data_IF_732703376677
#
_entry.id   IF_732703376677
#
_cell.length_a   1.000
_cell.length_b   1.000
_cell.length_c   1.000
_cell.angle_alpha   90.00
_cell.angle_beta   90.00
_cell.angle_gamma   90.00
#
_symmetry.space_group_name_H-M   'P 1'
#
loop_
_entity.id
_entity.type
_entity.pdbx_description
1 polymer ?
#
# COMPACT_ATOMS: atom_id res chain seq x y z
N UNK A 1 19.85 3.49 14.01
CA UNK A 1 18.58 3.55 13.00
C UNK A 1 19.13 2.00 12.27
N UNK A 2 17.81 1.29 11.31
CA UNK A 2 17.62 0.21 10.89
C UNK A 2 17.34 0.21 9.67
N UNK A 3 18.50 -0.04 8.54
CA UNK A 3 18.35 0.54 7.21
C UNK A 3 18.20 -0.65 6.07
N UNK A 4 16.34 -0.82 5.90
CA UNK A 4 16.54 -1.87 4.75
C UNK A 4 16.50 -1.44 3.14
N UNK A 5 17.37 -1.89 2.76
CA UNK A 5 17.65 -1.54 1.20
C UNK A 5 17.56 -2.55 0.38
N UNK A 6 17.01 -2.08 -0.87
CA UNK A 6 16.60 -2.58 -1.91
C UNK A 6 15.07 -3.35 -1.74
N UNK A 7 14.23 -2.58 -1.06
CA UNK A 7 12.63 -2.75 -1.28
C UNK A 7 12.56 -2.97 -2.42
N UNK A 8 12.06 -4.01 -2.97
CA UNK A 8 10.78 -4.60 -4.35
C UNK A 8 10.01 -5.05 -3.75
N UNK A 9 9.32 -4.98 -3.67
CA UNK A 9 7.92 -5.68 -3.43
C UNK A 9 7.57 -7.16 -4.42
N UNK A 10 7.61 -6.53 -5.37
CA UNK A 10 7.74 -7.83 -6.31
C UNK A 10 8.67 -9.59 -6.26
N UNK A 11 9.35 -8.51 -5.50
CA UNK A 11 10.08 -9.72 -5.43
C UNK A 11 10.66 -9.95 -4.44
N UNK A 12 9.89 -10.04 -3.61
CA UNK A 12 9.34 -10.68 -2.11
C UNK A 12 8.37 -11.51 -2.29
N UNK A 13 8.75 -12.25 -1.24
CA UNK A 13 7.84 -13.47 -1.15
C UNK A 13 6.59 -12.51 -0.29
N UNK A 14 5.10 -12.70 -0.40
CA UNK A 14 4.28 -12.23 -0.03
C UNK A 14 4.10 -12.40 1.59
N UNK A 15 4.86 -13.50 2.25
CA UNK A 15 4.65 -13.93 3.41
C UNK A 15 5.52 -13.13 4.14
N UNK A 16 6.62 -12.93 3.63
CA UNK A 16 8.05 -12.17 4.09
C UNK A 16 7.41 -10.39 3.82
N UNK A 17 6.83 -10.23 2.82
CA UNK A 17 6.09 -8.94 2.92
C UNK A 17 5.40 -8.59 4.14
N UNK A 18 4.16 -9.44 4.11
CA UNK A 18 3.47 -8.81 5.08
C UNK A 18 3.92 -9.07 6.30
N UNK A 19 4.90 -9.91 6.91
CA UNK A 19 5.23 -10.01 7.82
C UNK A 19 6.56 -8.82 8.11
N UNK A 20 7.04 -8.13 6.98
CA UNK A 20 7.96 -7.11 6.93
C UNK A 20 6.60 -5.56 7.45
N UNK A 21 6.02 -5.50 6.43
CA UNK A 21 4.61 -4.28 6.89
C UNK A 21 3.99 -4.24 8.17
N UNK A 22 3.89 -5.97 8.50
CA UNK A 22 3.54 -5.73 10.42
C UNK A 22 4.42 -5.37 11.23
N UNK A 23 6.03 -5.30 11.19
CA UNK A 23 6.98 -5.40 12.42
C UNK A 23 7.39 -3.53 11.84
N UNK A 24 7.15 -3.25 10.49
CA UNK A 24 7.10 -1.89 9.78
C UNK A 24 5.88 -1.18 10.81
N UNK A 25 4.75 -1.90 10.75
CA UNK A 25 3.18 -1.15 11.57
C UNK A 25 3.84 -1.04 13.22
N UNK A 26 4.34 -1.62 13.93
CA UNK A 26 5.04 -1.87 15.28
C UNK A 26 5.73 -0.89 15.38
N UNK A 27 7.00 -1.07 14.51
CA UNK A 27 8.00 0.12 14.88
C UNK A 27 7.39 1.45 15.33
N UNK A 28 6.27 2.12 14.29
CA UNK A 28 5.86 3.58 14.62
C UNK A 28 5.23 3.99 16.19
N UNK A 29 4.90 2.79 16.63
CA UNK A 29 4.86 2.71 18.39
C UNK A 29 5.85 2.31 19.42
N UNK A 30 6.52 1.59 18.91
CA UNK A 30 7.52 1.08 19.90
C UNK A 30 6.71 -0.19 20.43
N UNK A 31 6.30 -1.16 19.76
CA UNK A 31 5.61 -2.15 20.20
C UNK A 31 6.36 -3.41 20.53
N UNK A 32 5.35 -4.35 21.30
CA UNK A 32 6.26 -5.78 21.84
C UNK A 32 6.12 -6.63 20.67
N UNK A 33 7.03 -7.64 20.28
CA UNK A 33 7.02 -8.39 19.09
C UNK A 33 6.87 -9.73 20.30
N UNK A 34 6.23 -10.63 20.02
CA UNK A 34 6.64 -12.29 21.29
C UNK A 34 6.73 -12.91 19.74
N UNK A 35 7.99 -13.85 20.10
CA UNK A 35 8.26 -15.01 19.55
C UNK A 35 8.37 -16.53 20.53
N UNK A 36 7.60 -17.50 19.54
CA UNK A 36 7.56 -18.77 20.62
C UNK A 36 8.53 -19.56 20.08
N UNK A 37 9.26 -19.68 21.23
CA UNK A 37 10.58 -21.02 20.69
C UNK A 37 9.97 -22.40 20.49
N UNK A 38 11.69 -23.08 20.82
CA UNK A 38 10.31 -24.49 20.29
C UNK A 38 10.19 -25.05 21.91
N UNK A 39 10.59 -24.92 22.59
CA UNK A 39 10.70 -25.28 24.38
C UNK A 39 9.56 -24.83 24.47
N UNK A 40 8.41 -24.35 23.76
CA UNK A 40 6.98 -23.43 24.43
C UNK A 40 6.88 -22.00 25.07
N UNK A 41 8.70 -21.84 24.98
CA UNK A 41 8.42 -20.49 25.85
C UNK A 41 8.19 -19.48 24.92
N UNK A 42 8.30 -17.90 25.75
CA UNK A 42 8.36 -17.03 24.55
C UNK A 42 9.07 -16.14 24.93
N UNK A 43 9.43 -15.52 24.14
CA UNK A 43 10.60 -13.84 23.49
C UNK A 43 9.95 -12.37 23.49
N UNK A 44 10.02 -11.68 24.51
CA UNK A 44 9.11 -10.13 23.93
C UNK A 44 10.55 -9.27 23.60
N UNK A 45 10.55 -9.10 22.46
CA UNK A 45 11.06 -8.30 21.71
C UNK A 45 10.69 -6.66 21.59
N UNK A 46 11.07 -5.31 21.82
CA UNK A 46 10.70 -4.11 22.33
C UNK A 46 11.13 -3.70 21.15
N UNK A 47 10.40 -3.10 19.65
CA UNK A 47 10.94 -2.50 18.71
C UNK A 47 11.16 -1.32 18.98
N UNK A 48 12.63 -0.88 19.16
CA UNK A 48 12.84 0.68 19.46
C UNK A 48 13.42 1.68 18.23
N UNK A 49 14.21 0.61 17.12
CA UNK A 49 15.31 1.75 16.59
C UNK A 49 14.12 1.75 15.12
N UNK A 50 14.42 3.21 14.65
CA UNK A 50 13.68 3.85 13.43
C UNK A 50 14.01 3.26 12.42
N UNK A 51 13.30 2.62 11.44
CA UNK A 51 13.38 2.07 10.05
C UNK A 51 13.19 3.07 8.96
N UNK A 52 14.40 2.92 8.35
CA UNK A 52 14.36 3.42 6.77
C UNK A 52 14.18 2.20 5.85
N UNK A 53 13.56 2.49 4.83
CA UNK A 53 13.49 1.90 3.62
C UNK A 53 13.98 2.73 2.59
N UNK A 54 14.80 1.95 1.87
CA UNK A 54 15.10 2.51 0.38
C UNK A 54 14.93 1.17 -0.89
N UNK A 55 14.36 1.54 -2.22
CA UNK A 55 14.44 0.33 -2.87
C UNK A 55 13.47 1.30 -4.23
N UNK A 56 13.57 0.57 -5.19
CA UNK A 56 12.88 0.94 -6.31
C UNK A 56 11.51 1.63 -6.38
N UNK A 57 10.89 0.44 -5.64
CA UNK A 57 9.42 0.92 -5.34
C UNK A 57 8.90 1.45 -3.99
N UNK A 58 7.74 2.45 -3.93
CA UNK A 58 7.36 2.44 -2.87
C UNK A 58 6.61 1.55 -2.21
N UNK A 59 6.12 2.41 -0.61
CA UNK A 59 5.27 1.13 -0.08
C UNK A 59 3.67 1.73 -0.73
N UNK A 60 3.05 0.57 -0.83
CA UNK A 60 1.51 1.33 -1.24
C UNK A 60 0.53 1.24 -0.62
N UNK A 61 0.83 0.27 0.92
CA UNK A 61 -0.62 0.20 1.61
C UNK A 61 -0.16 1.66 2.45
N UNK A 62 -2.29 1.51 2.62
CA UNK A 62 -2.14 3.39 3.26
C UNK A 62 -1.86 3.34 4.67
N UNK A 63 -1.97 2.15 5.62
CA UNK A 63 -1.89 2.22 7.15
C UNK A 63 -0.62 2.12 6.81
N UNK A 64 0.48 1.52 6.07
CA UNK A 64 2.20 1.86 6.18
C UNK A 64 2.59 3.62 5.93
N UNK A 65 2.09 4.15 4.61
CA UNK A 65 1.97 5.38 3.80
C UNK A 65 1.74 6.29 5.52
N UNK A 66 0.86 5.91 5.77
CA UNK A 66 0.54 7.05 7.27
C UNK A 66 1.52 6.95 8.40
N UNK A 67 2.12 6.02 8.12
CA UNK A 67 3.08 5.70 9.57
C UNK A 67 4.90 6.08 8.65
N UNK A 68 4.88 6.58 7.79
CA UNK A 68 5.88 6.47 6.78
C UNK A 68 6.36 8.14 6.46
N UNK A 69 7.56 8.97 6.51
CA UNK A 69 7.89 10.17 5.44
C UNK A 69 8.63 9.24 4.41
N UNK A 70 7.33 9.47 3.60
CA UNK A 70 7.76 9.02 2.23
C UNK A 70 8.73 10.27 1.06
N UNK A 71 9.81 10.37 0.68
CA UNK A 71 10.49 10.69 -0.38
C UNK A 71 11.02 9.54 -1.91
N UNK A 72 11.33 10.78 -2.72
CA UNK A 72 11.76 10.15 -4.00
C UNK A 72 12.96 11.09 -4.17
N UNK A 73 14.15 10.68 -4.91
CA UNK A 73 15.49 11.04 -5.30
C UNK A 73 15.20 11.36 -6.44
N UNK A 74 15.86 12.53 -6.72
CA UNK A 74 15.92 12.61 -7.85
C UNK A 74 17.46 11.76 -8.84
N UNK A 75 16.99 11.33 -9.90
CA UNK A 75 18.11 10.13 -10.54
C UNK A 75 19.35 11.33 -10.77
N UNK A 76 18.95 12.63 -11.22
CA UNK A 76 20.06 13.74 -12.03
C UNK A 76 21.17 13.67 -11.09
N UNK A 77 20.83 13.72 -9.80
CA UNK A 77 22.32 13.87 -9.01
C UNK A 77 23.13 12.74 -9.17
N UNK A 78 23.04 12.08 -9.65
CA UNK A 78 24.36 10.81 -9.46
C UNK A 78 24.84 11.06 -11.14
N UNK A 79 24.20 11.66 -11.55
CA UNK A 79 24.45 11.65 -12.89
C UNK A 79 26.25 12.36 -12.81
N UNK A 80 27.14 11.85 -14.20
CA UNK A 80 28.66 11.71 -14.16
C UNK A 80 29.00 13.63 -14.44
N UNK A 81 29.32 14.36 -13.74
CA UNK A 81 29.43 15.62 -14.09
C UNK A 81 28.69 16.67 -13.45
N UNK A 82 27.81 16.04 -12.51
CA UNK A 82 26.56 16.88 -11.77
C UNK A 82 27.72 17.48 -10.55
N UNK A 83 27.88 18.30 -9.77
CA UNK A 83 28.49 19.39 -8.73
C UNK A 83 27.67 18.40 -7.31
N UNK A 84 26.70 17.81 -7.68
CA UNK A 84 26.39 16.49 -6.49
C UNK A 84 27.18 15.50 -6.52
N UNK A 85 27.06 14.73 -8.13
CA UNK A 85 28.74 13.58 -7.59
C UNK A 85 29.66 14.02 -7.61
N UNK A 86 30.34 14.91 -7.82
CA UNK A 86 31.50 15.57 -7.46
C UNK A 86 31.40 15.54 -5.95
N UNK A 87 30.41 16.53 -5.51
CA UNK A 87 30.53 16.61 -3.78
C UNK A 87 30.61 15.32 -3.34
N UNK A 88 29.79 13.94 -3.97
CA UNK A 88 29.76 12.80 -2.97
C UNK A 88 30.90 11.75 -3.42
N UNK A 89 31.85 11.63 -4.45
CA UNK A 89 32.95 11.33 -4.96
C UNK A 89 34.07 11.68 -3.95
N UNK A 90 34.28 13.32 -3.18
CA UNK A 90 35.30 13.65 -2.40
C UNK A 90 34.81 13.01 -1.14
N UNK A 91 33.44 13.15 -0.82
CA UNK A 91 33.12 12.81 0.17
C UNK A 91 33.47 11.26 1.01
N UNK A 92 33.72 10.01 -0.31
CA UNK A 92 33.67 8.67 -0.66
C UNK A 92 35.34 8.62 -0.54
N UNK A 93 35.85 9.39 -0.85
CA UNK A 93 37.26 8.99 -1.37
C UNK A 93 37.60 8.46 -2.85
N UNK A 94 36.55 8.88 -3.61
CA UNK A 94 36.60 7.23 -4.97
C UNK A 94 37.77 8.96 -5.74
N UNK A 95 38.19 7.57 -6.62
CA UNK A 95 39.40 7.89 -7.44
C UNK A 95 38.58 9.59 -8.61
N UNK A 96 39.68 10.59 -8.85
CA UNK A 96 38.49 11.27 -9.69
C UNK A 96 39.99 11.30 -10.73
N UNK A 97 39.21 11.96 -12.19
CA UNK A 97 40.29 12.18 -13.25
C UNK A 97 40.22 13.91 -13.29
N UNK A 98 41.26 14.81 -13.07
CA UNK A 98 41.64 16.11 -13.69
C UNK A 98 42.74 16.14 -14.58
N UNK A 99 41.79 16.41 -15.96
CA UNK A 99 42.60 16.20 -16.72
C UNK A 99 43.28 14.95 -17.31
N UNK A 100 44.42 14.76 -17.23
CA UNK A 100 45.14 13.30 -17.50
C UNK A 100 45.94 12.90 -16.15
N UNK A 101 45.55 13.46 -15.27
CA UNK A 101 45.85 12.59 -14.06
C UNK A 101 44.78 12.01 -13.21
N UNK A 102 45.05 10.96 -12.40
CA UNK A 102 44.27 10.30 -11.59
C UNK A 102 44.52 10.67 -10.48
N UNK A 103 43.70 11.14 -9.47
CA UNK A 103 44.03 11.30 -8.16
C UNK A 103 43.17 10.59 -7.37
N UNK A 104 43.56 9.89 -6.13
CA UNK A 104 42.78 9.04 -5.48
C UNK A 104 42.30 9.66 -4.06
N UNK A 105 41.15 9.90 -3.43
CA UNK A 105 40.69 10.76 -2.78
C UNK A 105 41.56 10.13 -1.18
N UNK A 106 42.66 10.08 -1.14
CA UNK A 106 43.33 9.84 -0.07
C UNK A 106 42.80 10.11 1.72
N UNK A 107 42.60 11.58 1.29
CA UNK A 107 41.76 12.47 2.22
C UNK A 107 40.88 12.32 2.44
N UNK A 108 39.75 11.43 2.22
CA UNK A 108 38.42 11.30 2.84
C UNK A 108 37.73 11.00 4.09
N UNK A 109 37.15 12.03 4.48
CA UNK A 109 36.37 11.41 6.07
C UNK A 109 36.06 10.26 6.08
N UNK A 110 36.25 9.83 7.30
CA UNK A 110 35.74 8.25 7.79
C UNK A 110 34.28 8.47 7.96
N UNK A 111 33.60 7.92 7.74
CA UNK A 111 32.25 8.08 8.06
C UNK A 111 31.76 7.12 9.54
N UNK A 112 32.66 6.41 9.38
CA UNK A 112 32.84 5.81 11.13
C UNK A 112 33.48 6.93 12.59
N UNK A 113 34.14 7.76 11.99
CA UNK A 113 34.15 9.01 13.03
C UNK A 113 33.29 10.11 13.26
N UNK A 114 32.45 10.24 11.57
CA UNK A 114 31.78 11.24 11.91
C UNK A 114 30.04 10.63 12.65
N UNK A 115 29.88 8.99 12.53
CA UNK A 115 29.15 8.32 13.20
C UNK A 115 29.33 8.32 14.98
N UNK A 116 30.89 8.32 15.81
CA UNK A 116 31.19 8.76 16.62
C UNK A 116 31.08 9.83 17.23
N UNK A 117 31.27 10.90 16.16
CA UNK A 117 31.10 12.59 16.72
C UNK A 117 29.52 13.17 17.04
N UNK A 118 28.48 12.28 16.29
CA UNK A 118 27.25 12.68 16.20
C UNK A 118 26.68 11.98 17.24
N UNK A 119 27.23 10.54 17.70
CA UNK A 119 26.69 10.08 19.20
C UNK A 119 27.20 10.56 20.18
N UNK A 120 28.45 10.63 19.87
CA UNK A 120 29.04 11.32 21.58
C UNK A 120 28.26 13.15 21.74
N UNK A 121 28.10 13.65 20.29
CA UNK A 121 27.07 15.16 20.92
C UNK A 121 26.24 14.62 21.42
N UNK A 122 25.35 13.36 20.43
CA UNK A 122 23.83 13.44 20.97
C UNK A 122 23.83 12.92 22.84
N UNK A 123 24.92 12.52 23.07
CA UNK A 123 24.79 11.62 24.45
C UNK A 123 25.13 12.71 25.43
N UNK A 124 25.90 13.52 25.21
CA UNK A 124 26.72 14.82 25.79
C UNK A 124 25.05 15.92 25.86
N UNK A 125 24.59 15.86 24.80
CA UNK A 125 23.59 17.18 25.12
C UNK A 125 22.47 17.20 25.98
N UNK A 126 21.71 17.76 26.32
CA UNK A 126 21.04 18.13 27.56
C UNK A 126 19.79 17.68 27.19
N UNK A 127 18.54 16.72 28.26
CA UNK A 127 17.73 16.09 28.11
C UNK A 127 16.03 17.03 27.81
N UNK A 128 16.45 18.46 28.55
CA UNK A 128 15.36 19.06 28.44
C UNK A 128 15.50 20.05 26.85
N UNK A 129 16.52 20.53 27.11
CA UNK A 129 16.60 21.48 25.41
C UNK A 129 16.34 20.17 24.54
N UNK A 130 16.60 19.08 24.55
CA UNK A 130 16.63 18.32 23.48
C UNK A 130 15.17 17.96 23.23
N UNK A 131 14.20 18.04 24.68
CA UNK A 131 12.71 18.09 24.69
C UNK A 131 11.77 19.10 23.69
N UNK A 132 12.89 20.39 24.59
CA UNK A 132 12.23 21.65 23.96
C UNK A 132 12.88 21.80 22.25
N UNK A 133 13.26 22.02 22.09
CA UNK A 133 13.38 21.30 20.11
C UNK A 133 12.18 20.39 20.06
N UNK A 134 12.10 19.21 20.13
CA UNK A 134 11.16 18.57 19.98
C UNK A 134 9.66 19.32 19.79
N UNK A 135 9.15 19.83 20.65
CA UNK A 135 8.06 20.61 21.07
C UNK A 135 8.30 22.34 19.98
N UNK A 136 9.25 22.94 19.97
CA UNK A 136 9.08 23.60 19.34
C UNK A 136 9.23 23.49 17.94
N UNK A 137 10.03 22.36 17.00
CA UNK A 137 9.20 21.50 15.66
C UNK A 137 7.83 21.09 15.65
N UNK A 138 7.00 20.84 16.78
CA UNK A 138 6.01 20.49 16.71
C UNK A 138 4.89 22.05 16.46
N UNK A 139 5.55 23.00 16.50
CA UNK A 139 4.79 24.42 16.51
C UNK A 139 5.09 24.80 15.22
N UNK A 140 6.23 24.76 14.49
CA UNK A 140 6.85 24.90 13.60
C UNK A 140 5.90 23.97 12.20
N UNK A 141 5.99 22.52 12.69
CA UNK A 141 5.30 21.88 11.52
C UNK A 141 3.80 22.33 11.65
N UNK A 142 3.16 22.61 12.83
CA UNK A 142 1.88 22.81 12.88
C UNK A 142 1.71 24.32 12.24
N UNK A 143 2.42 25.37 12.42
CA UNK A 143 2.37 26.58 11.85
C UNK A 143 2.31 26.32 9.95
N UNK A 144 3.35 25.44 9.76
CA UNK A 144 3.38 25.06 8.26
C UNK A 144 2.38 25.13 7.19
N UNK A 145 1.95 23.73 8.20
CA UNK A 145 0.47 22.85 7.77
C UNK A 145 -0.21 23.70 7.78
N UNK A 146 -0.85 24.71 8.52
CA UNK A 146 -1.38 25.83 8.63
C UNK A 146 -1.79 27.09 7.17
N UNK A 147 -0.45 27.24 7.15
CA UNK A 147 0.10 28.31 5.96
C UNK A 147 -0.12 27.99 4.61
N UNK A 148 -0.30 26.17 4.87
CA UNK A 148 -0.31 25.67 3.51
C UNK A 148 -1.68 24.75 3.11
N UNK A 149 -2.71 25.32 4.62
CA UNK A 149 -4.24 25.20 4.36
C UNK A 149 -4.83 23.47 4.43
N UNK A 150 -3.79 22.93 5.23
CA UNK A 150 -4.10 21.50 5.15
C UNK A 150 -4.30 20.89 6.49
N UNK A 151 -3.88 21.67 7.47
CA UNK A 151 -3.81 21.30 8.94
C UNK A 151 -4.83 20.39 9.40
N UNK A 152 -6.40 20.65 9.30
CA UNK A 152 -7.29 20.20 9.56
C UNK A 152 -7.36 18.36 8.83
N UNK A 153 -6.70 18.67 7.52
CA UNK A 153 -6.89 17.36 6.78
C UNK A 153 -5.62 16.41 6.80
N UNK A 154 -4.39 16.81 7.93
CA UNK A 154 -3.66 15.42 8.95
C UNK A 154 -3.35 15.37 9.73
N UNK A 155 -3.57 14.13 9.69
CA UNK A 155 -3.56 13.28 11.20
C UNK A 155 -2.47 13.56 11.87
N UNK A 156 -2.78 12.78 13.24
CA UNK A 156 -1.84 13.21 14.44
C UNK A 156 -0.29 12.40 13.77
N UNK A 157 -0.51 11.31 13.33
CA UNK A 157 0.81 10.65 12.85
C UNK A 157 1.57 11.06 11.99
N UNK A 158 1.05 11.98 10.62
CA UNK A 158 1.04 12.96 9.75
C UNK A 158 2.10 14.17 10.10
N UNK A 159 1.44 14.88 11.07
CA UNK A 159 1.54 15.97 11.44
C UNK A 159 3.16 15.33 12.54
N UNK A 160 3.30 14.31 13.08
CA UNK A 160 4.21 13.57 13.81
C UNK A 160 5.58 13.26 12.94
N UNK A 161 5.52 13.16 11.48
CA UNK A 161 5.89 12.97 11.05
C UNK A 161 6.96 14.37 10.40
N UNK A 162 6.07 15.21 10.01
CA UNK A 162 6.58 17.02 9.25
C UNK A 162 7.70 17.42 10.71
N UNK A 163 7.30 16.94 12.04
CA UNK A 163 8.21 17.08 13.36
C UNK A 163 8.98 16.97 13.07
N UNK A 164 9.44 15.11 12.86
CA UNK A 164 10.44 14.82 12.87
C UNK A 164 11.42 15.03 11.62
N UNK A 165 10.90 15.65 10.72
CA UNK A 165 11.52 16.64 9.80
C UNK A 165 11.95 17.60 10.30
N UNK A 166 11.66 18.52 10.80
CA UNK A 166 12.14 19.76 11.54
C UNK A 166 13.06 19.68 12.31
N UNK A 167 12.59 18.38 12.91
CA UNK A 167 13.15 18.09 14.55
C UNK A 167 14.64 17.42 13.97
N UNK A 168 15.12 16.76 13.09
CA UNK A 168 15.70 16.51 12.02
C UNK A 168 16.69 17.65 11.93
N UNK A 169 15.94 18.42 11.01
CA UNK A 169 16.81 19.89 10.35
C UNK A 169 17.16 20.44 11.67
N UNK A 170 16.42 21.03 12.60
CA UNK A 170 17.30 21.59 13.84
C UNK A 170 18.15 20.98 14.78
N UNK A 171 18.14 20.13 14.60
CA UNK A 171 19.14 19.14 15.67
C UNK A 171 20.48 19.08 14.40
N UNK A 172 20.73 18.64 13.26
CA UNK A 172 21.46 18.91 12.04
C UNK A 172 22.31 20.37 12.56
N UNK A 173 21.84 21.50 12.44
CA UNK A 173 22.18 22.63 12.54
C UNK A 173 22.60 22.82 13.86
N UNK A 174 22.41 22.42 14.94
CA UNK A 174 23.25 22.72 16.09
C UNK A 174 24.45 21.70 16.21
N UNK A 175 24.12 20.12 15.49
CA UNK A 175 24.82 19.51 15.68
C UNK A 175 26.64 20.53 14.62
N UNK A 176 25.96 20.66 13.83
CA UNK A 176 27.02 21.61 12.59
C UNK A 176 27.50 22.80 12.89
N UNK A 177 26.78 23.26 14.41
CA UNK A 177 27.39 24.27 14.86
C UNK A 177 28.64 23.92 15.78
N UNK A 178 28.46 22.58 16.70
CA UNK A 178 28.94 22.46 17.17
C UNK A 178 30.08 22.09 17.09
N UNK A 179 30.28 21.22 15.43
CA UNK A 179 31.54 20.91 14.95
C UNK A 179 32.22 21.87 14.47
N UNK A 180 31.83 22.78 14.11
CA UNK A 180 32.42 24.04 13.84
C UNK A 180 32.04 24.10 12.21
N UNK A 181 30.91 23.70 11.78
CA UNK A 181 30.92 24.17 9.91
C UNK A 181 30.41 24.97 9.50
N UNK A 182 30.81 25.24 8.42
CA UNK A 182 29.97 26.70 8.21
C UNK A 182 28.64 26.29 8.04
N UNK A 183 27.73 27.36 8.53
CA UNK A 183 26.37 27.77 8.92
C UNK A 183 25.56 28.17 7.32
N UNK A 184 26.47 28.98 6.92
CA UNK A 184 25.62 29.21 5.98
C UNK A 184 26.13 28.21 4.45
N UNK A 185 26.67 27.41 4.65
CA UNK A 185 26.53 25.96 3.74
C UNK A 185 25.62 25.15 3.83
N UNK A 186 24.84 25.30 5.70
CA UNK A 186 23.82 24.21 5.65
C UNK A 186 22.53 24.47 5.05
N UNK A 187 21.49 23.66 4.89
CA UNK A 187 19.95 24.02 4.21
C UNK A 187 19.48 24.95 5.09
N UNK A 188 18.47 25.71 4.01
CA UNK A 188 18.49 26.70 4.95
C UNK A 188 16.67 26.56 5.22
N UNK A 189 16.32 27.62 6.31
CA UNK A 189 14.84 27.22 6.49
C UNK A 189 13.56 27.09 5.78
N UNK A 190 13.84 28.19 4.15
CA UNK A 190 13.57 28.43 3.16
C UNK A 190 13.42 26.57 2.12
N UNK A 191 14.50 25.98 2.45
CA UNK A 191 15.06 24.43 1.72
C UNK A 191 13.93 23.87 3.12
N UNK A 192 13.89 23.66 4.40
CA UNK A 192 13.18 23.35 4.84
C UNK A 192 11.66 23.12 4.00
N UNK A 193 11.04 24.55 4.12
CA UNK A 193 10.09 24.80 4.30
C UNK A 193 9.36 24.03 2.77
N UNK A 194 9.71 23.92 1.61
CA UNK A 194 10.36 23.51 0.46
C UNK A 194 9.88 22.17 0.58
N UNK A 195 10.76 21.54 1.42
CA UNK A 195 10.97 20.08 1.97
C UNK A 195 9.32 19.55 2.50
N UNK A 196 9.10 19.92 2.95
CA UNK A 196 7.93 20.30 4.10
C UNK A 196 6.38 20.15 3.24
N UNK A 197 6.76 21.00 2.52
CA UNK A 197 5.54 21.50 1.35
C UNK A 197 5.70 20.06 0.40
N UNK A 198 6.76 19.73 0.12
CA UNK A 198 6.68 18.27 -1.06
C UNK A 198 6.25 16.84 -0.28
N UNK A 199 6.74 16.75 0.96
CA UNK A 199 5.86 15.78 1.79
C UNK A 199 4.71 15.73 1.83
N UNK A 200 4.25 17.18 2.07
CA UNK A 200 2.81 17.26 2.75
C UNK A 200 1.80 17.14 0.97
N UNK A 201 2.63 17.40 -0.24
CA UNK A 201 1.77 17.01 -1.43
C UNK A 201 1.65 16.06 -1.70
N UNK A 202 2.70 14.25 -1.43
CA UNK A 202 3.07 13.28 -1.29
C UNK A 202 2.46 12.53 -0.35
N UNK A 203 1.72 13.13 0.90
CA UNK A 203 0.61 12.82 1.60
C UNK A 203 -0.46 12.76 1.48
N UNK A 204 -0.62 14.20 1.28
CA UNK A 204 -1.87 15.10 1.27
C UNK A 204 -2.85 14.45 -0.36
N UNK A 205 -3.77 14.97 -0.63
CA UNK A 205 -4.75 14.53 -1.15
C UNK A 205 -4.73 14.43 -3.00
N UNK A 206 -3.68 15.46 -3.67
CA UNK A 206 -3.15 14.91 -4.22
C UNK A 206 -2.06 13.80 -4.76
N UNK A 207 -1.71 13.41 -3.68
CA UNK A 207 -0.57 12.41 -3.97
C UNK A 207 -1.27 11.04 -3.86
N UNK A 208 -2.74 10.67 -4.32
CA UNK A 208 -3.29 9.62 -4.36
C UNK A 208 -3.61 9.21 -2.38
N UNK A 209 -4.49 10.53 -1.74
CA UNK A 209 -4.55 10.08 -0.47
C UNK A 209 -6.13 9.67 -1.06
N UNK A 210 -6.79 8.51 -0.10
CA UNK A 210 -8.13 8.52 0.48
C UNK A 210 -8.27 8.70 1.47
N UNK A 211 -9.48 9.66 1.66
CA UNK A 211 -10.29 10.51 2.54
C UNK A 211 -10.64 9.39 3.28
N UNK A 212 -10.79 9.77 4.72
CA UNK A 212 -11.95 8.70 5.84
C UNK A 212 -13.42 8.76 5.64
N UNK A 213 -13.77 9.01 4.68
CA UNK A 213 -14.95 9.31 4.07
C UNK A 213 -14.91 8.35 3.18
N UNK A 214 -13.80 8.18 1.68
CA UNK A 214 -13.38 7.36 1.04
C UNK A 214 -13.26 5.77 1.47
N UNK A 215 -12.58 5.66 2.70
CA UNK A 215 -12.17 4.41 3.41
C UNK A 215 -13.76 3.85 3.96
N UNK A 216 -14.47 4.89 4.34
CA UNK A 216 -15.44 4.49 5.25
C UNK A 216 -16.61 3.86 3.81
N UNK A 217 -17.26 4.31 2.61
CA UNK A 217 -17.56 3.71 1.80
C UNK A 217 -16.87 2.46 1.51
N UNK A 218 -15.64 2.45 1.25
CA UNK A 218 -14.91 0.79 0.98
C UNK A 218 -15.43 -0.20 2.06
N UNK A 219 -15.18 0.35 3.32
CA UNK A 219 -15.14 -0.74 4.28
C UNK A 219 -17.14 -1.13 4.50
N UNK A 220 -17.66 0.25 4.04
CA UNK A 220 -19.17 -0.10 4.02
C UNK A 220 -19.75 -1.36 3.11
N UNK A 221 -18.99 -1.44 1.67
CA UNK A 221 -19.47 -2.21 0.72
C UNK A 221 -18.86 -3.76 1.25
N UNK A 222 -17.12 -3.52 1.70
CA UNK A 222 -17.03 -4.76 2.29
C UNK A 222 -17.91 -5.66 3.11
N UNK A 223 -18.43 -4.42 4.13
CA UNK A 223 -19.38 -5.20 5.47
C UNK A 223 -20.59 -5.48 4.68
N UNK A 224 -21.07 -4.98 3.67
CA UNK A 224 -22.15 -5.42 3.06
C UNK A 224 -21.82 -7.09 2.46
N UNK A 225 -21.23 -7.34 1.63
CA UNK A 225 -20.59 -8.26 1.01
C UNK A 225 -20.47 -9.39 2.55
N UNK A 226 -19.86 -9.11 3.32
CA UNK A 226 -19.45 -10.06 4.56
C UNK A 226 -20.52 -10.27 5.69
N UNK A 227 -21.78 -9.60 5.15
CA UNK A 227 -23.30 -9.85 5.41
C UNK A 227 -23.48 -8.72 7.33
N UNK A 228 -22.57 -7.86 6.97
CA UNK A 228 -22.72 -7.28 8.74
C UNK A 228 -23.48 -5.97 8.59
N UNK A 229 -23.61 -5.56 6.81
CA UNK A 229 -24.74 -4.83 6.73
C UNK A 229 -26.20 -5.28 6.04
N UNK A 230 -27.30 -4.82 6.08
CA UNK A 230 -28.46 -5.50 5.81
C UNK A 230 -29.28 -4.38 5.18
N UNK A 231 -30.05 -4.67 3.30
CA UNK A 231 -30.38 -3.08 3.12
C UNK A 231 -32.04 -3.25 3.42
N UNK A 232 -32.90 -2.18 3.70
CA UNK A 232 -33.82 -1.96 4.57
C UNK A 232 -33.47 -1.63 5.57
N UNK A 233 -32.77 -2.11 6.11
CA UNK A 233 -31.89 -1.99 7.98
C UNK A 233 -31.04 -0.24 8.10
N UNK A 234 -29.63 -0.82 7.22
CA UNK A 234 -28.46 -0.05 7.10
C UNK A 234 -28.40 1.03 6.19
N UNK A 235 -29.01 0.28 5.50
CA UNK A 235 -28.90 1.19 3.76
C UNK A 235 -29.85 0.68 2.70
N UNK A 236 -30.31 1.52 2.26
CA UNK A 236 -31.38 1.10 1.00
C UNK A 236 -30.68 2.07 -0.73
N UNK A 237 -31.15 1.53 -1.52
CA UNK A 237 -31.27 1.88 -2.84
C UNK A 237 -31.99 2.30 -3.42
N UNK A 238 -32.15 3.60 -3.91
CA UNK A 238 -32.65 4.38 -4.67
C UNK A 238 -32.39 4.86 -6.24
N UNK A 239 -33.90 5.15 -6.84
CA UNK A 239 -33.39 4.84 -7.84
C UNK A 239 -32.46 3.94 -9.22
N UNK A 240 -32.60 2.71 -8.65
CA UNK A 240 -31.48 1.83 -8.69
C UNK A 240 -32.00 1.46 -10.40
N UNK A 241 -30.79 1.22 -11.05
CA UNK A 241 -30.42 1.02 -12.49
C UNK A 241 -31.04 2.56 -13.24
N UNK A 242 -30.71 3.28 -12.70
CA UNK A 242 -30.79 4.70 -13.45
C UNK A 242 -29.16 5.62 -13.30
N UNK A 243 -29.24 6.70 -13.84
CA UNK A 243 -28.11 7.65 -14.07
C UNK A 243 -27.98 8.19 -12.67
N UNK A 244 -28.98 7.91 -11.69
CA UNK A 244 -29.35 9.38 -10.48
C UNK A 244 -29.10 8.47 -9.39
N UNK A 245 -28.99 7.12 -9.72
CA UNK A 245 -29.07 6.05 -8.17
C UNK A 245 -28.00 6.20 -7.09
N UNK A 246 -28.22 5.99 -6.23
CA UNK A 246 -27.83 6.26 -4.93
C UNK A 246 -27.80 5.36 -3.82
N UNK A 247 -26.60 4.89 -3.49
CA UNK A 247 -27.09 4.46 -1.55
C UNK A 247 -27.15 5.28 -0.86
N UNK A 248 -28.16 5.00 0.08
CA UNK A 248 -28.90 6.18 0.71
C UNK A 248 -28.28 4.72 2.52
N UNK A 249 -27.20 5.68 2.82
CA UNK A 249 -26.84 4.95 4.01
C UNK A 249 -27.43 5.69 5.23
N UNK A 250 -27.71 4.92 6.65
CA UNK A 250 -27.73 5.46 7.62
C UNK A 250 -26.82 5.18 8.90
N UNK A 251 -25.91 6.30 9.17
CA UNK A 251 -24.54 6.31 9.51
C UNK A 251 -24.56 6.40 10.89
N UNK A 252 -25.70 6.38 11.73
CA UNK A 252 -25.50 6.05 13.23
C UNK A 252 -25.19 4.26 12.81
N UNK A 253 -26.73 4.14 12.37
CA UNK A 253 -26.67 2.19 12.42
C UNK A 253 -25.70 1.79 11.43
N UNK A 254 -25.38 2.05 10.40
CA UNK A 254 -24.49 0.99 9.68
C UNK A 254 -23.11 1.40 10.18
N UNK A 255 -22.41 2.75 11.14
CA UNK A 255 -21.45 2.91 11.97
C UNK A 255 -20.90 1.48 12.85
N UNK A 256 -21.81 1.55 13.44
CA UNK A 256 -21.93 0.67 14.72
C UNK A 256 -21.04 -1.15 13.76
N UNK A 257 -21.99 -1.55 12.67
CA UNK A 257 -21.60 -2.62 11.79
C UNK A 257 -20.69 -2.53 11.25
N UNK A 258 -20.14 -1.51 10.84
CA UNK A 258 -18.84 -1.49 10.24
C UNK A 258 -17.58 -1.25 11.44
N UNK A 259 -17.79 -0.69 12.33
CA UNK A 259 -16.54 -0.64 13.59
C UNK A 259 -16.44 -1.91 14.25
N UNK A 260 -18.09 -2.93 14.10
CA UNK A 260 -17.51 -4.65 14.55
C UNK A 260 -17.00 -5.26 13.13
N UNK A 261 -17.30 -5.06 11.79
CA UNK A 261 -16.95 -5.84 10.88
C UNK A 261 -15.31 -5.33 11.01
N UNK A 262 -14.71 -4.16 10.78
CA UNK A 262 -13.39 -3.47 10.86
C UNK A 262 -12.42 -4.15 11.94
N UNK A 263 -13.53 -4.31 13.34
CA UNK A 263 -12.85 -5.02 14.54
C UNK A 263 -12.34 -6.28 14.32
N UNK A 264 -13.63 -6.83 13.75
CA UNK A 264 -13.60 -8.80 13.41
C UNK A 264 -12.42 -8.99 12.37
N UNK A 265 -12.31 -8.57 11.20
CA UNK A 265 -11.17 -8.48 10.63
C UNK A 265 -9.99 -7.72 10.63
N UNK A 266 -9.57 -7.44 12.36
CA UNK A 266 -8.21 -6.88 12.30
C UNK A 266 -7.74 -5.22 11.31
N UNK A 267 -9.10 -4.73 11.02
CA UNK A 267 -8.87 -3.52 10.53
C UNK A 267 -8.60 -2.71 11.17
N UNK A 268 -7.97 -1.74 11.54
CA UNK A 268 -7.85 -1.30 12.60
C UNK A 268 -8.39 0.07 12.85
N UNK A 269 -8.77 0.24 14.28
CA UNK A 269 -9.92 1.50 14.41
C UNK A 269 -9.36 3.03 14.09
N UNK A 270 -7.90 3.08 13.97
CA UNK A 270 -7.46 4.41 13.23
C UNK A 270 -7.30 4.55 11.45
N UNK A 271 -8.18 3.55 11.12
CA UNK A 271 -9.00 3.80 9.96
C UNK A 271 -10.04 4.43 9.74
N UNK A 272 -10.54 4.57 10.92
CA UNK A 272 -11.97 5.15 11.15
C UNK A 272 -12.14 6.25 12.14
N UNK A 273 -12.76 7.07 11.56
CA UNK A 273 -12.89 8.03 13.01
C UNK A 273 -13.85 7.59 14.35
N UNK A 274 -14.02 8.04 15.07
CA UNK A 274 -14.41 7.83 16.29
C UNK A 274 -16.14 7.80 16.33
N UNK A 275 -16.66 8.41 15.98
CA UNK A 275 -17.60 8.74 15.98
C UNK A 275 -18.37 8.94 14.29
N UNK A 276 -19.52 8.13 14.52
CA UNK A 276 -20.66 8.60 13.42
C UNK A 276 -20.88 10.29 12.87
N UNK A 277 -21.00 11.27 13.83
CA UNK A 277 -21.16 12.37 13.89
C UNK A 277 -19.82 13.06 12.93
N UNK A 278 -19.37 12.90 13.61
CA UNK A 278 -17.84 13.07 12.54
C UNK A 278 -17.79 12.67 11.40
N UNK A 279 -18.38 11.81 10.90
CA UNK A 279 -18.38 11.58 9.12
C UNK A 279 -19.71 12.37 8.94
N UNK A 280 -20.83 12.13 9.30
CA UNK A 280 -21.81 13.15 9.10
C UNK A 280 -21.62 14.85 8.92
N UNK A 281 -20.80 15.51 9.44
CA UNK A 281 -20.42 16.57 9.27
C UNK A 281 -19.31 16.59 7.83
N UNK A 282 -17.87 15.90 7.62
CA UNK A 282 -17.50 15.68 6.59
C UNK A 282 -18.47 15.31 5.13
N UNK A 283 -19.16 14.55 5.20
CA UNK A 283 -20.01 14.24 4.32
C UNK A 283 -20.95 15.41 4.18
N UNK A 284 -21.44 16.29 5.03
CA UNK A 284 -21.90 17.27 4.48
C UNK A 284 -21.29 18.67 3.74
N UNK A 285 -19.73 18.81 3.95
CA UNK A 285 -18.84 19.11 3.68
C UNK A 285 -19.34 18.92 1.64
N UNK A 286 -18.71 17.53 1.78
CA UNK A 286 -18.21 16.80 0.35
C UNK A 286 -19.81 16.73 -0.65
N UNK A 287 -20.80 17.39 0.28
CA UNK A 287 -22.19 17.13 -0.26
C UNK A 287 -22.73 18.96 -1.66
N UNK A 288 -22.22 19.81 -0.61
CA UNK A 288 -21.79 21.05 -1.04
C UNK A 288 -20.67 21.48 -1.86
N UNK A 289 -19.72 20.13 -1.99
CA UNK A 289 -19.03 20.59 -3.39
C UNK A 289 -19.63 19.70 -5.07
N UNK A 290 -19.13 20.85 -5.87
CA UNK A 290 -19.93 20.25 -7.48
C UNK A 290 -18.76 19.50 -7.70
N UNK A 291 -19.28 18.10 -8.13
CA UNK A 291 -19.19 17.02 -8.92
C UNK A 291 -18.93 15.87 -7.79
N UNK A 292 -18.66 16.12 -6.67
CA UNK A 292 -18.83 14.98 -5.06
C UNK A 292 -19.73 13.81 -5.46
N UNK A 293 -19.60 12.68 -5.43
CA UNK A 293 -20.24 11.33 -4.98
C UNK A 293 -21.01 11.46 -3.97
N UNK A 294 -20.71 12.36 -3.39
CA UNK A 294 -21.98 12.35 -2.35
C UNK A 294 -22.96 13.67 -2.26
N UNK A 295 -24.16 12.98 -2.46
CA UNK A 295 -25.48 14.01 -3.21
C UNK A 295 -26.39 14.34 -1.98
N UNK A 296 -26.41 13.91 -1.00
CA UNK A 296 -27.22 14.58 0.25
C UNK A 296 -27.09 14.07 1.36
N UNK A 297 -27.37 14.77 2.28
CA UNK A 297 -27.42 14.10 4.04
C UNK A 297 -28.35 14.85 4.91
N UNK A 298 -28.59 13.65 5.70
CA UNK A 298 -29.89 14.02 6.66
C UNK A 298 -31.15 13.60 5.56
N UNK A 299 -31.26 13.10 4.70
CA UNK A 299 -32.16 12.55 3.27
C UNK A 299 -33.10 11.43 4.24
N UNK A 300 -34.42 11.83 4.38
CA UNK A 300 -35.44 10.73 4.85
C UNK A 300 -35.30 10.17 3.80
N UNK A 301 -35.24 8.52 4.29
CA UNK A 301 -35.11 7.34 3.56
C UNK A 301 -36.53 6.56 4.16
N UNK A 302 -37.67 6.05 3.32
CA UNK A 302 -38.44 5.31 4.03
C UNK A 302 -37.80 3.67 5.03
N UNK A 303 -38.74 3.30 5.54
CA UNK A 303 -37.99 2.92 6.11
C UNK A 303 -36.73 2.74 7.31
N UNK A 304 -35.65 3.61 6.70
CA UNK A 304 -34.19 3.66 7.48
C UNK A 304 -34.20 4.73 8.06
N UNK A 305 -35.06 6.00 7.54
CA UNK A 305 -34.46 7.08 8.64
C UNK A 305 -34.17 8.42 7.85
N UNK A 306 -32.98 9.32 8.46
CA UNK A 306 -32.00 10.00 7.80
C UNK A 306 -31.10 9.22 7.36
N UNK A 307 -30.48 9.17 6.17
CA UNK A 307 -29.58 8.72 5.50
C UNK A 307 -28.38 9.39 4.44
N UNK A 308 -27.34 9.55 4.31
CA UNK A 308 -26.69 9.90 3.31
C UNK A 308 -26.49 9.40 2.40
N UNK A 309 -26.82 10.54 1.82
CA UNK A 309 -27.12 9.96 -0.45
C UNK A 309 -25.64 9.72 -0.86
N UNK A 310 -24.96 9.01 -1.54
CA UNK A 310 -23.90 8.40 -1.79
C UNK A 310 -24.18 7.90 -3.78
N UNK A 311 -23.65 8.72 -4.43
CA UNK A 311 -23.92 8.64 -5.75
C UNK A 311 -23.60 6.84 -6.50
N UNK A 312 -23.81 5.68 -6.82
CA UNK A 312 -23.21 5.10 -7.01
C UNK A 312 -21.79 4.68 -8.25
N UNK A 313 -22.51 5.68 -9.26
CA UNK A 313 -21.43 5.96 -10.46
C UNK A 313 -20.55 7.18 -9.89
N UNK A 314 -20.74 7.87 -9.01
CA UNK A 314 -19.62 8.83 -8.40
C UNK A 314 -18.69 8.19 -8.07
N UNK A 315 -18.90 7.21 -7.08
CA UNK A 315 -18.31 6.87 -5.77
C UNK A 315 -17.42 5.43 -6.79
N UNK A 316 -18.06 4.55 -8.12
CA UNK A 316 -16.96 3.95 -8.92
C UNK A 316 -16.14 4.92 -9.50
N UNK A 317 -16.41 5.65 -10.14
CA UNK A 317 -15.69 6.78 -10.54
C UNK A 317 -14.20 7.00 -9.69
N UNK A 318 -14.62 7.55 -8.67
CA UNK A 318 -13.35 8.71 -7.50
C UNK A 318 -13.23 7.58 -6.85
N UNK A 319 -13.25 6.21 -6.34
CA UNK A 319 -12.97 5.27 -5.62
C UNK A 319 -12.57 4.28 -6.17
N UNK A 320 -11.68 3.82 -6.17
CA UNK A 320 -11.06 2.24 -7.24
C UNK A 320 -11.18 1.11 -6.63
N UNK A 321 -11.97 1.08 -5.29
CA UNK A 321 -12.00 -0.11 -5.07
C UNK A 321 -13.93 -0.37 -4.77
N UNK A 322 -14.27 0.56 -5.36
CA UNK A 322 -15.66 0.58 -5.07
C UNK A 322 -16.34 -0.44 -6.19
N UNK A 323 -17.00 -1.35 -6.25
CA UNK A 323 -18.32 -1.78 -6.65
C UNK A 323 -19.45 -1.88 -6.64
N UNK A 324 -20.27 -1.65 -7.61
CA UNK A 324 -21.98 -2.02 -7.45
C UNK A 324 -22.72 -3.30 -7.52
N UNK A 325 -21.40 -4.06 -8.04
CA UNK A 325 -21.76 -5.49 -7.98
C UNK A 325 -22.02 -6.32 -6.76
N UNK A 326 -21.24 -5.79 -5.80
CA UNK A 326 -21.09 -6.17 -4.30
C UNK A 326 -22.50 -5.90 -3.54
N UNK A 327 -23.15 -4.34 -4.48
CA UNK A 327 -24.13 -4.39 -3.33
C UNK A 327 -25.62 -5.15 -3.86
N UNK A 328 -25.03 -5.92 -4.84
CA UNK A 328 -26.50 -7.01 -5.49
C UNK A 328 -27.02 -5.98 -6.76
N UNK A 329 -26.25 -4.89 -7.37
CA UNK A 329 -26.92 -4.09 -7.86
C UNK A 329 -26.19 -4.34 -9.72
N UNK A 330 -27.63 -4.88 -10.88
CA UNK A 330 -27.25 -4.98 -12.07
C UNK A 330 -27.01 -3.80 -12.75
N UNK A 331 -26.35 -3.92 -14.13
CA UNK A 331 -25.92 -3.14 -15.35
C UNK A 331 -27.03 -1.92 -15.31
N UNK A 332 -26.39 -0.93 -15.26
CA UNK A 332 -27.52 0.36 -15.85
C UNK A 332 -27.92 0.64 -17.18
N UNK A 333 -28.79 0.45 -17.58
CA UNK A 333 -29.26 0.10 -18.66
C UNK A 333 -29.18 1.94 -19.27
N UNK A 334 -28.21 2.05 -20.44
CA UNK A 334 -28.28 3.15 -20.95
C UNK A 334 -26.62 3.59 -21.59
N UNK A 335 -26.58 3.20 -22.41
CA UNK A 335 -25.53 3.81 -23.86
C UNK A 335 -25.73 2.71 -24.68
N UNK A 336 -27.04 2.27 -25.39
CA UNK A 336 -27.07 2.28 -26.83
C UNK A 336 -27.36 3.54 -27.50
N UNK A 337 -26.37 4.58 -27.82
CA UNK A 337 -26.52 5.31 -28.81
C UNK A 337 -27.50 4.41 -30.09
N UNK A 338 -28.60 4.63 -30.02
CA UNK A 338 -29.13 5.02 -31.17
C UNK A 338 -29.10 5.77 -32.04
N UNK A 339 -27.88 5.81 -32.87
CA UNK A 339 -27.58 6.54 -34.13
C UNK A 339 -29.14 6.40 -35.12
N UNK A 340 -29.99 7.41 -34.67
CA UNK A 340 -31.66 7.38 -35.39
C UNK A 340 -31.02 9.07 -35.87
N UNK A 341 -30.60 9.05 -37.29
CA UNK A 341 -31.38 9.36 -38.46
C UNK A 341 -32.13 10.81 -38.20
N UNK A 342 -31.06 12.26 -38.24
CA UNK A 342 -31.17 13.27 -38.23
C UNK A 342 -31.74 13.05 -39.70
N UNK A 343 -32.98 13.05 -39.60
CA UNK A 343 -33.38 13.58 -41.48
C UNK A 343 -33.52 15.18 -41.60
N UNK A 344 -32.75 16.01 -42.03
CA UNK A 344 -33.20 17.25 -42.93
C UNK A 344 -32.52 17.22 -44.28
N UNK A 345 -33.10 17.67 -45.24
CA UNK A 345 -33.15 17.24 -46.74
C UNK A 345 -31.70 18.44 -47.41
N UNK A 346 -31.24 18.22 -48.36
CA UNK A 346 -30.46 18.94 -49.05
C UNK A 346 -29.38 18.14 -50.27
N UNK A 347 -30.41 18.65 -51.77
CA UNK A 347 -29.36 17.90 -52.71
C UNK A 347 -28.03 18.29 -53.23
N UNK A 348 -27.58 17.43 -53.74
CA UNK A 348 -26.20 17.40 -53.97
C UNK A 348 -25.57 16.37 -55.22
N UNK A 349 -26.14 15.66 -56.23
CA UNK A 349 -25.65 14.97 -57.38
C UNK A 349 -23.66 15.07 -57.66
N UNK A 350 -23.34 14.07 -57.78
CA UNK A 350 -22.25 13.79 -58.20
C UNK A 350 -21.55 12.27 -58.21
N UNK A 351 -21.41 11.83 -59.31
CA UNK A 351 -20.18 10.64 -59.60
C UNK A 351 -19.60 10.37 -59.26
N UNK A 352 -19.66 8.97 -59.41
CA UNK A 352 -18.12 7.83 -59.66
C UNK A 352 -16.92 7.75 -59.10
N UNK A 353 -16.72 6.66 -58.81
CA UNK A 353 -15.80 5.83 -59.51
C UNK A 353 -14.30 5.14 -58.41
N UNK A 354 -14.36 3.55 -58.45
CA UNK A 354 -13.49 3.02 -58.48
C UNK A 354 -11.83 3.01 -57.03
N UNK A 355 -11.69 1.90 -56.79
CA UNK A 355 -11.82 0.58 -57.29
C UNK A 355 -10.47 -0.29 -56.13
N UNK A 356 -10.40 -1.55 -56.04
CA UNK A 356 -9.36 -2.71 -55.83
C UNK A 356 -9.57 -2.83 -54.07
N UNK A 357 -9.96 -3.62 -53.58
CA UNK A 357 -9.23 -5.37 -53.71
C UNK A 357 -8.04 -5.41 -52.59
N UNK A 358 -8.06 -5.77 -51.71
CA UNK A 358 -7.12 -7.24 -51.66
C UNK A 358 -7.82 -7.56 -50.14
N UNK A 359 -8.49 -8.63 -50.20
CA UNK A 359 -8.82 -9.79 -49.27
C UNK A 359 -7.51 -10.83 -49.17
N UNK A 360 -7.58 -11.22 -48.16
CA UNK A 360 -7.51 -12.53 -48.05
C UNK A 360 -7.21 -12.68 -46.18
N UNK A 361 -7.25 -14.31 -45.88
CA UNK A 361 -8.90 -13.94 -44.86
C UNK A 361 -8.63 -15.23 -43.47
N UNK A 362 -9.58 -15.42 -43.05
CA UNK A 362 -9.71 -16.69 -41.77
C UNK A 362 -9.21 -17.04 -40.92
N UNK A 363 -9.57 -17.45 -39.94
CA UNK A 363 -10.96 -18.08 -39.40
C UNK A 363 -11.58 -18.47 -37.92
N UNK A 364 -12.35 -18.26 -37.38
CA UNK A 364 -13.55 -18.46 -36.06
C UNK A 364 -12.99 -20.14 -35.85
N UNK A 365 -12.54 -20.13 -34.20
CA UNK A 365 -13.55 -20.89 -33.45
C UNK A 365 -13.30 -20.58 -31.80
N UNK A 366 -14.23 -20.58 -31.26
CA UNK A 366 -15.08 -21.54 -30.87
C UNK A 366 -14.37 -22.59 -30.11
N UNK A 367 -14.93 -22.66 -28.86
CA UNK A 367 -14.06 -23.70 -27.83
C UNK A 367 -13.43 -23.39 -26.25
N UNK A 368 -14.38 -23.36 -25.70
CA UNK A 368 -13.78 -23.46 -23.93
C UNK A 368 -13.26 -24.53 -22.83
N UNK A 369 -12.15 -24.15 -22.49
CA UNK A 369 -12.78 -24.61 -20.88
C UNK A 369 -11.19 -24.63 -20.14
N UNK A 370 -11.63 -24.35 -19.25
CA UNK A 370 -11.15 -23.75 -18.03
C UNK A 370 -9.53 -24.45 -17.52
N UNK A 371 -8.51 -23.76 -17.59
CA UNK A 371 -7.28 -24.37 -17.39
C UNK A 371 -7.53 -23.52 -15.60
N UNK A 372 -7.98 -24.32 -14.65
CA UNK A 372 -7.59 -23.75 -13.27
C UNK A 372 -5.76 -24.03 -13.32
N UNK A 373 -5.85 -22.70 -12.91
CA UNK A 373 -4.27 -22.17 -12.37
C UNK A 373 -3.63 -22.97 -11.46
N UNK A 374 -2.61 -23.53 -11.79
CA UNK A 374 -1.61 -24.76 -11.32
C UNK A 374 -1.68 -24.21 -9.46
N UNK A 375 -1.86 -24.70 -8.40
CA UNK A 375 -1.44 -23.92 -7.20
C UNK A 375 0.25 -23.75 -7.17
N UNK A 376 0.64 -22.70 -6.60
CA UNK A 376 1.88 -22.02 -6.21
C UNK A 376 2.66 -23.58 -5.12
N UNK A 377 2.13 -23.58 -4.33
CA UNK A 377 2.40 -24.61 -3.58
C UNK A 377 3.11 -26.68 -4.79
N UNK A 378 2.50 -26.61 -5.79
CA UNK A 378 3.06 -27.42 -6.34
C UNK A 378 4.18 -27.81 -6.99
N UNK A 379 5.08 -26.77 -7.08
CA UNK A 379 6.34 -26.85 -6.96
C UNK A 379 7.00 -27.23 -6.31
N UNK A 380 6.98 -26.68 -5.23
CA UNK A 380 7.45 -27.54 -3.76
C UNK A 380 7.46 -28.66 -3.78
N UNK A 381 6.01 -29.21 -3.81
CA UNK A 381 5.80 -30.39 -3.70
C UNK A 381 6.56 -31.38 -4.36
N UNK A 382 6.46 -31.30 -5.88
CA UNK A 382 7.21 -31.50 -7.01
C UNK A 382 8.75 -31.78 -6.37
N UNK A 383 9.46 -30.36 -6.17
CA UNK A 383 10.77 -30.89 -5.59
C UNK A 383 11.21 -31.82 -4.63
N UNK A 384 9.92 -31.68 -3.65
CA UNK A 384 10.44 -32.50 -2.50
C UNK A 384 9.91 -34.07 -2.96
N UNK A 385 9.09 -34.02 -3.67
CA UNK A 385 8.87 -35.66 -4.06
C UNK A 385 10.57 -36.01 -4.61
N UNK A 386 10.90 -35.06 -5.64
CA UNK A 386 12.21 -35.60 -6.85
C UNK A 386 13.08 -35.63 -6.07
N UNK A 387 13.55 -34.87 -4.66
CA UNK A 387 14.89 -35.04 -3.91
C UNK A 387 14.28 -36.51 -2.95
N UNK A 388 13.63 -37.55 -3.14
CA UNK A 388 13.69 -38.76 -2.20
C UNK A 388 13.77 -40.00 -3.32
N UNK A 389 14.33 -39.98 -4.16
CA UNK A 389 14.77 -41.22 -5.36
C UNK A 389 14.23 -42.44 -4.89
N UNK A 390 12.49 -42.09 -5.18
CA UNK A 390 11.73 -43.49 -4.75
C UNK A 390 11.35 -43.70 -5.65
N UNK A 391 11.21 -44.99 -6.36
CA UNK A 391 11.26 -45.23 -7.64
C UNK A 391 9.40 -46.12 -7.35
N UNK A 392 9.18 -46.67 -5.59
CA UNK A 392 8.56 -47.26 -5.32
C UNK A 392 7.25 -46.51 -4.43
N UNK A 393 7.41 -44.91 -4.56
CA UNK A 393 7.03 -43.77 -3.92
C UNK A 393 7.47 -43.44 -2.81
N UNK A 394 6.96 -42.42 -2.05
CA UNK A 394 7.87 -41.34 -0.89
C UNK A 394 6.85 -41.72 0.10
N UNK A 395 7.36 -41.80 1.58
CA UNK A 395 6.27 -42.13 2.43
C UNK A 395 5.94 -40.34 3.06
N UNK A 396 5.12 -39.90 3.67
CA UNK A 396 4.54 -38.91 4.06
C UNK A 396 5.62 -38.19 4.62
N UNK A 397 5.66 -38.81 5.68
CA UNK A 397 6.89 -38.22 6.60
C UNK A 397 8.19 -37.77 5.79
N UNK A 398 8.58 -38.32 5.11
CA UNK A 398 9.87 -38.11 4.02
C UNK A 398 9.63 -37.03 3.27
N UNK A 399 8.27 -36.35 2.65
CA UNK A 399 7.78 -35.71 1.77
C UNK A 399 7.26 -34.64 2.95
N UNK A 400 6.97 -34.54 4.39
CA UNK A 400 6.60 -33.15 5.23
C UNK A 400 8.32 -33.15 5.15
N UNK A 401 9.42 -33.99 5.94
CA UNK A 401 10.57 -33.54 5.99
C UNK A 401 11.59 -32.73 5.22
N UNK A 402 11.06 -33.35 3.62
CA UNK A 402 11.92 -32.11 2.50
C UNK A 402 10.95 -31.24 2.22
N UNK A 403 9.76 -30.89 2.34
CA UNK A 403 9.29 -29.74 2.37
C UNK A 403 9.50 -28.78 3.80
N UNK A 404 9.98 -29.19 4.98
CA UNK A 404 10.51 -29.02 5.86
C UNK A 404 11.85 -28.15 5.90
N UNK A 405 12.53 -28.87 5.18
CA UNK A 405 14.07 -28.31 4.70
C UNK A 405 13.80 -27.57 3.48
N UNK A 406 12.94 -26.79 2.70
CA UNK A 406 12.66 -25.73 2.29
C UNK A 406 11.81 -24.82 3.01
N UNK A 407 12.16 -24.15 4.43
CA UNK A 407 11.34 -23.45 4.95
C UNK A 407 10.08 -23.27 5.08
N UNK A 408 9.53 -24.71 4.64
CA UNK A 408 7.78 -24.99 5.03
C UNK A 408 7.55 -25.25 6.94
N UNK A 409 7.06 -24.64 7.52
CA UNK A 409 6.71 -25.35 8.61
C UNK A 409 6.04 -27.09 8.61
N UNK A 410 5.48 -27.76 10.16
CA UNK A 410 4.78 -28.99 9.87
C UNK A 410 3.27 -29.06 9.66
N UNK A 411 2.73 -27.48 9.91
CA UNK A 411 1.19 -27.29 9.30
C UNK A 411 1.28 -27.35 7.92
N UNK A 412 1.51 -26.44 7.22
CA UNK A 412 1.97 -26.36 5.99
C UNK A 412 2.18 -27.29 5.03
N UNK A 413 3.15 -28.07 5.57
CA UNK A 413 4.08 -29.16 4.71
C UNK A 413 3.03 -30.61 4.60
N UNK A 414 2.27 -30.87 5.85
CA UNK A 414 0.99 -31.74 6.44
C UNK A 414 0.18 -31.22 5.29
N UNK A 415 -0.20 -29.94 5.42
CA UNK A 415 -1.65 -29.75 4.20
C UNK A 415 -1.16 -29.53 2.97
N UNK A 416 0.03 -29.35 2.35
CA UNK A 416 0.32 -29.53 0.95
C UNK A 416 0.03 -31.22 0.57
N UNK A 417 0.82 -31.75 1.59
CA UNK A 417 0.67 -33.43 1.25
C UNK A 417 -0.88 -34.37 1.27
N UNK A 418 -1.57 -33.48 2.03
CA UNK A 418 -2.97 -33.80 1.91
C UNK A 418 -4.07 -33.02 0.66
N UNK A 419 -3.82 -32.16 0.93
CA UNK A 419 -4.40 -31.42 -0.60
C UNK A 419 -3.67 -31.66 -2.36
N UNK A 420 -2.72 -32.61 -2.17
CA UNK A 420 -2.16 -33.23 -3.01
C UNK A 420 -2.68 -33.89 -3.34
N UNK A 421 -3.16 -34.63 -2.25
CA UNK A 421 -3.68 -36.17 -2.53
C UNK A 421 -5.52 -36.50 -2.56
N UNK A 422 -6.02 -35.19 -1.99
CA UNK A 422 -7.60 -34.95 -2.42
C UNK A 422 -7.44 -34.41 -4.08
N UNK A 423 -6.63 -33.27 -4.26
CA UNK A 423 -6.75 -33.31 -5.47
C UNK A 423 -6.34 -34.16 -6.87
N UNK A 424 -5.69 -35.02 -6.36
CA UNK A 424 -5.02 -36.29 -7.21
C UNK A 424 -3.71 -36.46 -7.94
N UNK A 425 -3.36 -35.42 -7.54
CA UNK A 425 -1.36 -35.09 -7.81
C UNK A 425 -0.78 -35.95 -7.11
N UNK A 426 -1.04 -36.62 -5.91
CA UNK A 426 -0.21 -38.10 -5.02
C UNK A 426 -1.31 -38.70 -5.27
N UNK A 427 -1.03 -40.49 -5.24
CA UNK A 427 -1.57 -41.16 -5.22
C UNK A 427 -0.95 -42.43 -3.87
N UNK A 428 -1.89 -42.70 -2.94
CA UNK A 428 -1.78 -43.62 -2.00
C UNK A 428 -1.46 -44.91 -2.36
N UNK A 429 -0.29 -45.81 -2.27
CA UNK A 429 -0.12 -46.96 -2.71
C UNK A 429 -1.03 -47.98 -1.53
N UNK A 430 -0.26 -49.00 -1.77
CA UNK A 430 -0.89 -50.61 -0.81
C UNK A 430 0.01 -50.28 0.79
N UNK A 431 0.90 -49.29 0.43
CA UNK A 431 1.55 -49.13 1.94
C UNK A 431 1.36 -47.54 2.43
N UNK A 432 0.25 -48.10 3.58
CA UNK A 432 -0.45 -46.81 4.23
C UNK A 432 0.87 -45.25 4.28
N UNK A 433 0.52 -44.42 4.01
CA UNK A 433 1.69 -43.30 3.85
C UNK A 433 2.45 -43.41 3.29
N UNK A 434 2.46 -43.83 1.76
CA UNK A 434 3.33 -43.66 0.94
C UNK A 434 2.71 -43.21 -0.30
N UNK A 435 3.43 -42.50 -0.53
CA UNK A 435 2.50 -41.39 -2.02
C UNK A 435 3.24 -41.89 -3.27
N UNK A 436 3.00 -41.74 -4.14
CA UNK A 436 3.37 -41.78 -5.67
C UNK A 436 2.76 -40.55 -6.73
N UNK A 437 3.54 -40.19 -7.12
CA UNK A 437 3.35 -38.78 -8.15
C UNK A 437 2.37 -39.08 -9.41
N UNK A 438 1.49 -39.00 -9.37
CA UNK A 438 0.80 -38.59 -10.57
C UNK A 438 1.16 -37.87 -11.57
N UNK A 439 0.62 -37.97 -12.77
CA UNK A 439 1.33 -37.46 -14.48
C UNK A 439 1.02 -35.61 -14.05
N UNK A 440 -0.77 -35.66 -13.40
CA UNK A 440 -0.90 -34.07 -12.88
C UNK A 440 0.11 -33.89 -12.06
N UNK A 441 1.10 -34.00 -11.01
CA UNK A 441 1.83 -33.26 -10.25
C UNK A 441 3.09 -32.97 -11.02
N UNK A 442 3.17 -33.24 -12.63
CA UNK A 442 4.37 -32.88 -13.40
C UNK A 442 3.84 -31.64 -13.68
N UNK A 443 4.84 -30.64 -13.76
CA UNK A 443 4.97 -29.57 -14.31
C UNK A 443 4.72 -29.26 -15.33
N UNK A 444 4.13 -28.04 -15.48
CA UNK A 444 3.09 -27.42 -17.02
C UNK A 444 5.00 -27.04 -17.10
N UNK A 445 5.21 -27.47 -18.66
CA UNK A 445 6.61 -27.08 -19.19
C UNK A 445 6.73 -25.54 -19.35
#
# INVERSE_FOLDING_TARGET
PLWFDEYKPSDISSYRLDFFHNLYRKATRGALEVRGNADKTTDEYKIEPPVVVSGEQSIQGPAERRRSVMTQFRTETTDAGTETAEAYKNLVGKARVDGDELELGSDAPNPAEHALAYYRFVTDFDEDRLRRLWYDSLEHAHARADALGVVDELDDLEIQGLQTVVFGFKLYHVFGEHVGADTESLPTEEELNDALEYVVERIGPAGKRKSHTDRFIELFERAVVAGYLERGRHYEIVYECTPREQVRINLPRSFDAISKYAKDHDIRSEDLLNAHSDYRDRFRELAEQPGSFVKCTDQYTKDISQCTGISTLGAMNDLAEFDRASLGLDSIEGDEESDEGSTDGGDGNGASASGSSSETPQAAADGGESEEDAPTWLSALWGAYKSQEAGDGVSKTDLMTALQSRDYDISRAQMFVEDAAERGYLMETEKTDVFRAMDKLKRPE
#
